data_IF_377061859169
#
_entry.id   IF_377061859169
#
_cell.length_a   1.000
_cell.length_b   1.000
_cell.length_c   1.000
_cell.angle_alpha   90.00
_cell.angle_beta   90.00
_cell.angle_gamma   90.00
#
_symmetry.space_group_name_H-M   'P 1'
#
loop_
_entity.id
_entity.type
_entity.pdbx_description
1 polymer ?
#
# COMPACT_ATOMS: atom_id res chain seq x y z
N UNK A 1 10.14 4.82 12.60
CA UNK A 1 9.55 5.32 11.36
C UNK A 1 9.70 6.61 10.60
N UNK A 2 10.34 6.40 9.03
CA UNK A 2 10.57 7.44 9.03
C UNK A 2 9.48 8.34 7.74
N UNK A 3 9.33 9.44 7.39
CA UNK A 3 8.46 10.12 6.40
C UNK A 3 9.79 10.97 5.27
N UNK A 4 9.47 10.35 3.95
CA UNK A 4 10.23 11.20 2.80
C UNK A 4 9.19 11.72 2.23
N UNK A 5 9.60 13.22 1.99
CA UNK A 5 9.07 14.23 1.71
C UNK A 5 9.62 14.60 0.26
N UNK A 6 8.30 14.37 -0.83
CA UNK A 6 8.49 15.50 -1.77
C UNK A 6 7.59 16.69 -2.67
N UNK A 7 8.34 17.16 -3.14
CA UNK A 7 7.36 18.41 -3.48
C UNK A 7 6.90 19.56 -2.46
N UNK A 8 7.62 19.88 -1.42
CA UNK A 8 7.97 20.60 0.12
C UNK A 8 6.95 21.87 -0.48
N UNK A 9 7.41 22.62 -1.39
CA UNK A 9 6.71 23.57 -2.15
C UNK A 9 5.20 23.86 -1.97
N UNK A 10 4.47 23.14 -2.02
CA UNK A 10 2.88 22.79 -2.56
C UNK A 10 2.49 22.92 -0.88
N UNK A 11 1.19 23.56 -0.70
CA UNK A 11 0.36 23.26 0.56
C UNK A 11 -0.79 22.05 0.76
N UNK A 12 -0.91 21.19 -0.51
CA UNK A 12 -1.71 20.02 -0.70
C UNK A 12 -0.79 19.30 0.16
N UNK A 13 -1.20 18.13 0.87
CA UNK A 13 -0.13 17.22 1.84
C UNK A 13 -1.21 15.83 0.88
N UNK A 14 -0.71 15.36 0.21
CA UNK A 14 -0.64 13.39 -0.06
C UNK A 14 -0.01 12.61 1.02
N UNK A 15 -0.50 12.09 1.82
CA UNK A 15 -0.03 11.37 2.91
C UNK A 15 -0.05 9.67 1.89
N UNK A 16 1.37 8.68 1.99
CA UNK A 16 1.63 7.82 1.22
C UNK A 16 1.80 6.49 1.44
N UNK A 17 1.45 5.62 2.15
CA UNK A 17 1.73 4.46 2.70
C UNK A 17 2.20 3.45 1.55
N UNK A 18 3.41 3.20 1.82
CA UNK A 18 3.78 1.84 0.45
C UNK A 18 3.46 0.45 1.07
N UNK A 19 3.62 -0.51 -0.29
CA UNK A 19 3.31 -1.85 0.18
C UNK A 19 4.30 -2.51 1.15
N UNK A 20 3.88 -3.84 1.31
CA UNK A 20 4.87 -4.57 2.39
C UNK A 20 6.43 -4.80 1.65
N UNK A 21 7.53 -4.71 2.45
CA UNK A 21 8.70 -5.76 2.23
C UNK A 21 9.44 -4.90 0.89
N UNK A 22 9.18 -4.05 0.55
CA UNK A 22 9.54 -3.18 -0.87
C UNK A 22 10.68 -2.16 -0.37
N UNK A 23 11.77 -1.69 -0.78
CA UNK A 23 12.25 -0.32 -0.43
C UNK A 23 11.31 0.69 -1.17
N UNK A 24 11.38 1.60 -0.33
CA UNK A 24 10.74 3.37 -0.69
C UNK A 24 11.28 3.84 -2.04
N UNK A 25 12.19 3.41 -2.30
CA UNK A 25 12.74 3.80 -3.63
C UNK A 25 11.75 3.39 -4.49
N UNK A 26 11.46 2.19 -4.68
CA UNK A 26 10.57 2.03 -5.95
C UNK A 26 8.98 2.81 -6.00
N UNK A 27 8.86 3.32 -4.25
CA UNK A 27 7.60 3.94 -4.51
C UNK A 27 8.14 6.04 -4.79
N UNK A 28 9.47 6.01 -4.50
CA UNK A 28 10.10 7.37 -5.03
C UNK A 28 9.46 8.06 -6.44
N UNK A 29 9.41 6.84 -7.48
CA UNK A 29 9.23 7.30 -8.38
C UNK A 29 7.69 8.01 -8.74
N UNK A 30 6.80 7.26 -8.30
CA UNK A 30 5.23 7.29 -7.89
C UNK A 30 5.56 9.14 -7.08
N UNK A 31 5.89 8.98 -6.31
CA UNK A 31 6.54 9.89 -5.10
C UNK A 31 6.52 11.23 -5.91
N UNK A 32 7.46 11.51 -7.18
CA UNK A 32 8.42 12.28 -7.49
C UNK A 32 6.99 12.91 -8.59
N UNK A 33 6.40 12.06 -9.09
CA UNK A 33 5.62 12.33 -10.48
C UNK A 33 4.29 13.26 -9.62
N UNK A 34 3.82 12.68 -8.55
CA UNK A 34 2.47 13.01 -7.60
C UNK A 34 3.36 14.78 -6.86
N UNK A 35 4.74 14.49 -6.86
CA UNK A 35 5.13 16.07 -6.64
C UNK A 35 5.29 17.48 -7.02
N UNK A 36 4.68 17.32 -8.89
CA UNK A 36 4.37 17.92 -9.54
C UNK A 36 2.89 18.82 -9.10
N UNK A 37 2.25 18.71 -8.19
CA UNK A 37 0.79 18.78 -7.01
C UNK A 37 0.76 19.18 -5.92
N UNK A 38 1.64 18.12 -5.11
CA UNK A 38 1.56 18.03 -4.22
C UNK A 38 2.55 18.24 -2.96
N UNK A 39 2.37 17.87 -1.72
CA UNK A 39 3.63 18.11 -0.72
C UNK A 39 3.58 16.46 -0.39
N UNK A 40 4.15 15.20 -0.84
CA UNK A 40 3.61 14.31 -0.36
C UNK A 40 4.79 13.27 0.08
N UNK A 41 4.35 12.92 1.55
CA UNK A 41 4.43 12.44 2.60
C UNK A 41 4.71 10.46 2.72
N UNK A 42 5.88 10.40 2.17
CA UNK A 42 5.80 9.39 2.09
C UNK A 42 6.52 8.10 2.79
N UNK A 43 5.61 7.52 3.78
CA UNK A 43 6.05 6.57 4.68
C UNK A 43 6.77 5.66 4.97
N UNK A 44 7.93 5.59 5.52
CA UNK A 44 8.81 3.91 5.28
C UNK A 44 8.92 3.46 6.67
N UNK A 45 7.61 2.66 7.21
CA UNK A 45 7.50 1.91 8.44
C UNK A 45 8.43 1.77 8.99
N UNK A 46 8.59 1.53 10.35
CA UNK A 46 9.40 0.78 10.82
C UNK A 46 10.42 -0.66 10.19
N UNK A 47 11.29 -1.64 10.79
CA UNK A 47 11.59 -2.46 10.19
C UNK A 47 12.02 -2.18 8.32
N UNK A 48 11.42 -1.28 7.56
CA UNK A 48 11.10 -1.33 6.28
C UNK A 48 12.69 -0.48 5.77
N UNK A 49 13.32 0.29 7.00
CA UNK A 49 14.78 0.71 6.43
C UNK A 49 16.04 0.19 6.80
N UNK A 50 16.72 -0.73 6.16
CA UNK A 50 17.86 -1.35 6.80
C UNK A 50 19.09 -0.37 7.36
N UNK A 51 18.60 1.00 7.32
CA UNK A 51 20.04 1.77 8.17
C UNK A 51 19.36 2.28 9.48
N UNK A 52 17.61 1.73 9.37
CA UNK A 52 17.49 2.17 10.97
C UNK A 52 17.66 1.15 12.21
N UNK A 53 17.63 -0.05 11.73
CA UNK A 53 18.02 -1.21 12.65
C UNK A 53 16.79 -1.16 13.88
N UNK A 54 15.30 -0.93 12.82
CA UNK A 54 14.11 -1.01 13.85
C UNK A 54 13.63 -2.17 13.73
N UNK A 55 12.46 -2.79 14.04
CA UNK A 55 11.75 -3.82 13.93
C UNK A 55 10.22 -2.96 13.64
N UNK A 56 9.40 -3.86 12.55
CA UNK A 56 7.87 -3.25 12.47
C UNK A 56 7.22 -4.02 13.29
N UNK A 57 6.33 -3.65 13.79
CA UNK A 57 5.90 -3.44 15.20
C UNK A 57 3.91 -4.08 14.71
N UNK A 58 3.14 -3.07 13.90
CA UNK A 58 2.31 -2.94 13.96
C UNK A 58 1.52 -2.23 12.91
N UNK A 59 0.68 -2.36 12.21
CA UNK A 59 -0.57 -1.21 11.33
C UNK A 59 -0.64 -0.49 12.49
N UNK A 60 -1.23 -0.70 13.47
CA UNK A 60 -1.93 0.33 14.45
C UNK A 60 -0.69 1.47 14.69
N UNK A 61 0.37 0.78 14.97
CA UNK A 61 1.94 1.51 15.84
C UNK A 61 2.29 2.66 14.57
N UNK A 62 2.41 2.03 13.10
CA UNK A 62 2.88 2.88 12.14
C UNK A 62 1.43 4.00 11.65
N UNK A 63 0.33 3.40 11.94
CA UNK A 63 -0.52 4.63 12.09
C UNK A 63 -0.49 5.62 12.92
N UNK A 64 -0.52 5.16 13.98
CA UNK A 64 -0.21 6.37 15.44
C UNK A 64 0.92 7.04 15.39
N UNK A 65 2.44 6.22 14.55
CA UNK A 65 3.22 7.36 15.28
C UNK A 65 3.22 8.37 13.31
N UNK A 66 2.46 7.99 12.65
CA UNK A 66 2.45 8.58 10.96
C UNK A 66 1.47 10.17 12.12
N UNK A 67 0.83 9.44 12.65
CA UNK A 67 -0.37 10.71 13.21
C UNK A 67 0.45 11.92 14.07
N UNK A 68 1.41 11.11 14.94
CA UNK A 68 2.09 12.45 15.79
C UNK A 68 2.92 12.93 15.00
N UNK A 69 3.77 12.20 13.45
CA UNK A 69 4.37 13.01 13.00
C UNK A 69 3.84 14.23 12.63
N UNK A 70 2.60 13.63 11.58
CA UNK A 70 1.44 14.71 10.93
C UNK A 70 1.42 16.36 11.83
N UNK A 71 1.14 15.79 13.30
CA UNK A 71 0.78 16.56 14.03
C UNK A 71 2.13 17.29 14.49
N UNK A 72 2.97 16.79 14.99
CA UNK A 72 4.69 17.59 15.42
C UNK A 72 4.54 18.53 13.98
N UNK A 73 4.40 18.60 12.52
CA UNK A 73 4.47 18.70 11.66
C UNK A 73 3.28 20.16 11.38
N UNK A 74 2.49 20.25 11.92
CA UNK A 74 0.90 20.70 12.27
C UNK A 74 -0.03 20.83 10.86
N UNK A 75 0.31 19.48 10.27
CA UNK A 75 -0.46 19.23 9.06
C UNK A 75 -1.80 18.26 10.19
N UNK A 76 -3.05 18.87 10.27
CA UNK A 76 -4.05 18.62 10.55
C UNK A 76 -5.31 18.40 9.56
N UNK A 77 -5.17 18.16 8.29
CA UNK A 77 -5.90 17.65 7.00
C UNK A 77 -5.14 16.96 6.05
N UNK A 78 -5.21 15.98 5.65
CA UNK A 78 -4.34 15.71 3.86
C UNK A 78 -5.78 15.76 2.93
N UNK A 79 -4.98 16.74 1.77
CA UNK A 79 -5.48 16.60 0.47
C UNK A 79 -6.17 15.20 -0.09
N UNK A 80 -5.07 14.76 0.28
CA UNK A 80 -5.10 13.04 -0.71
C UNK A 80 -4.50 12.29 0.56
N UNK A 81 -4.56 10.51 0.52
CA UNK A 81 -4.19 9.54 1.47
C UNK A 81 -4.05 8.34 0.03
N UNK A 82 -3.29 7.63 0.06
CA UNK A 82 -3.07 6.35 -0.68
C UNK A 82 -1.98 5.47 0.45
N UNK A 83 -2.57 4.44 -0.42
CA UNK A 83 -2.14 3.13 -0.03
C UNK A 83 -2.28 1.80 -0.81
N UNK A 84 -1.27 1.12 -0.90
CA UNK A 84 -1.04 0.42 -1.65
C UNK A 84 -0.86 -1.23 -0.88
N UNK A 85 -1.85 -2.05 -0.94
CA UNK A 85 -1.64 -3.52 -0.18
C UNK A 85 -1.49 -3.44 0.93
N UNK A 86 -0.45 -3.86 2.27
CA UNK A 86 -0.49 -3.38 3.04
C UNK A 86 -0.60 -2.16 3.66
N UNK A 87 -0.08 -0.93 2.64
CA UNK A 87 -0.43 0.42 3.24
C UNK A 87 -1.84 0.91 2.87
N UNK A 88 -2.53 -0.01 2.14
CA UNK A 88 -4.14 0.02 1.75
C UNK A 88 -4.42 -0.13 3.37
N UNK A 89 -3.88 -1.20 3.62
CA UNK A 89 -4.80 -1.42 5.34
C UNK A 89 -4.37 -0.74 6.29
N UNK A 90 -3.31 0.30 6.23
CA UNK A 90 -2.58 1.08 6.87
C UNK A 90 -3.77 2.14 6.45
N UNK A 91 -4.48 2.61 5.05
CA UNK A 91 -5.37 3.42 4.91
C UNK A 91 -6.66 3.39 5.65
N UNK A 92 -7.14 2.14 5.34
CA UNK A 92 -7.95 1.75 6.19
C UNK A 92 -8.16 1.46 7.65
N UNK A 93 -7.31 1.70 8.70
CA UNK A 93 -6.87 1.71 9.70
C UNK A 93 -6.71 3.28 9.90
N UNK A 94 -6.37 4.17 9.10
CA UNK A 94 -6.01 5.43 9.37
C UNK A 94 -7.48 6.16 9.44
N UNK A 95 -8.21 6.24 8.38
CA UNK A 95 -9.79 6.30 8.36
C UNK A 95 -10.49 6.27 9.38
N UNK A 96 -10.64 5.10 9.72
CA UNK A 96 -11.45 4.47 11.08
C UNK A 96 -11.34 4.77 12.41
N UNK A 97 -9.81 5.04 12.70
CA UNK A 97 -9.28 5.03 14.22
C UNK A 97 -8.49 6.28 14.46
N UNK A 98 -8.49 7.38 13.73
CA UNK A 98 -7.55 8.42 13.41
C UNK A 98 -8.62 9.74 13.12
N UNK A 99 -8.46 11.02 13.81
CA UNK A 99 -8.93 12.28 14.03
C UNK A 99 -8.91 13.33 12.40
N UNK A 100 -7.97 13.12 12.00
CA UNK A 100 -7.10 13.78 10.81
C UNK A 100 -8.28 13.30 9.50
N UNK A 101 -8.34 14.69 9.08
CA UNK A 101 -9.33 13.84 7.81
C UNK A 101 -8.56 14.09 6.65
N UNK A 102 -9.04 13.07 5.57
CA UNK A 102 -8.02 12.99 4.34
C UNK A 102 -9.42 13.48 3.28
N UNK A 103 -10.02 13.74 2.17
CA UNK A 103 -10.79 14.42 1.26
C UNK A 103 -10.55 13.48 0.69
N UNK A 104 -9.26 12.77 -0.40
CA UNK A 104 -9.75 12.02 -1.43
C UNK A 104 -8.77 10.85 -0.93
N UNK A 105 -9.14 9.22 -1.19
CA UNK A 105 -8.49 8.27 -0.70
C UNK A 105 -8.33 7.81 -1.78
N UNK A 106 -7.32 6.63 -2.61
CA UNK A 106 -6.74 5.68 -3.25
C UNK A 106 -6.63 4.82 -2.16
N UNK A 107 -7.19 3.11 -2.18
CA UNK A 107 -7.06 2.15 -1.65
C UNK A 107 -6.50 1.28 -2.53
N UNK A 108 -5.19 0.98 -2.79
CA UNK A 108 -4.81 -0.16 -4.02
C UNK A 108 -4.57 -1.28 -3.42
N UNK A 109 -5.31 -2.19 -4.14
CA UNK A 109 -5.45 -3.41 -3.59
C UNK A 109 -4.81 -3.69 -2.35
N UNK A 110 -5.53 -2.93 -1.57
CA UNK A 110 -5.62 -3.01 0.04
C UNK A 110 -5.83 -5.09 0.76
N UNK A 111 -4.97 -4.46 1.91
CA UNK A 111 -5.15 -5.69 2.72
C UNK A 111 -6.58 -5.77 3.77
N UNK A 112 -7.53 -6.64 3.85
CA UNK A 112 -8.45 -6.35 4.95
C UNK A 112 -8.04 -7.38 6.72
N UNK A 113 -8.84 -6.72 7.29
CA UNK A 113 -8.64 -7.44 8.57
C UNK A 113 -10.02 -8.67 8.70
N UNK A 114 -9.76 -9.56 8.44
CA UNK A 114 -10.99 -10.71 8.53
C UNK A 114 -11.45 -11.06 9.64
N UNK A 115 -10.98 -11.10 10.88
CA UNK A 115 -11.80 -11.15 11.90
C UNK A 115 -11.59 -12.37 12.65
N UNK A 116 -10.94 -13.42 11.35
CA UNK A 116 -10.66 -14.83 11.95
C UNK A 116 -10.40 -15.06 13.21
N UNK A 117 -10.80 -16.74 13.60
CA UNK A 117 -10.18 -17.02 14.83
C UNK A 117 -8.84 -17.08 14.65
N UNK A 118 -8.00 -16.43 16.07
CA UNK A 118 -6.22 -16.66 15.87
C UNK A 118 -5.61 -17.40 15.34
N UNK A 119 -6.23 -18.76 15.25
CA UNK A 119 -5.84 -19.90 15.15
C UNK A 119 -5.76 -20.40 13.59
N UNK A 120 -6.55 -19.67 13.12
CA UNK A 120 -6.83 -19.23 11.27
C UNK A 120 -5.72 -18.07 11.03
N UNK A 121 -5.82 -17.09 11.93
CA UNK A 121 -4.78 -16.15 11.11
C UNK A 121 -3.24 -16.48 11.11
N UNK A 122 -3.02 -17.49 12.68
CA UNK A 122 -1.65 -17.78 12.53
C UNK A 122 -1.27 -19.12 11.76
N UNK A 123 -2.57 -19.59 11.43
CA UNK A 123 -1.86 -20.39 9.71
C UNK A 123 -1.57 -19.73 8.80
N UNK A 124 -2.39 -18.69 8.58
CA UNK A 124 -2.43 -17.70 7.38
C UNK A 124 -0.58 -17.38 7.61
N UNK A 125 -0.49 -16.42 8.78
CA UNK A 125 0.73 -15.53 9.51
C UNK A 125 2.22 -16.43 8.73
N UNK A 126 1.76 -18.05 9.33
CA UNK A 126 2.98 -18.94 8.88
C UNK A 126 3.23 -19.48 7.49
N UNK A 127 2.25 -19.56 6.95
CA UNK A 127 2.16 -19.82 5.44
C UNK A 127 3.00 -18.18 4.58
N UNK A 128 2.52 -17.49 5.22
CA UNK A 128 3.18 -15.97 4.06
C UNK A 128 4.45 -15.95 4.92
N UNK A 129 4.77 -15.86 5.71
CA UNK A 129 6.08 -16.20 6.87
C UNK A 129 6.92 -17.12 5.53
N UNK A 130 6.73 -18.36 5.74
CA UNK A 130 7.53 -19.34 5.12
C UNK A 130 7.74 -18.81 3.34
N UNK A 131 6.46 -18.55 2.66
CA UNK A 131 6.11 -18.11 1.48
C UNK A 131 7.18 -16.74 1.39
N UNK A 132 7.39 -15.92 1.51
CA UNK A 132 8.65 -14.32 2.26
C UNK A 132 9.76 -15.21 2.36
N UNK A 133 10.00 -16.46 2.97
CA UNK A 133 11.61 -16.89 3.07
C UNK A 133 11.69 -17.89 2.17
N UNK A 134 11.16 -18.25 0.88
CA UNK A 134 11.45 -18.62 0.15
C UNK A 134 11.58 -18.28 -0.83
N UNK A 135 10.94 -17.08 -1.12
CA UNK A 135 11.22 -15.61 -2.13
C UNK A 135 12.36 -15.05 -2.10
N UNK A 136 12.69 -15.02 -0.52
CA UNK A 136 13.93 -14.38 -0.64
C UNK A 136 15.48 -14.81 -0.59
N UNK A 137 14.97 -16.34 -0.58
CA UNK A 137 16.04 -17.60 -0.85
C UNK A 137 16.51 -17.95 -2.19
N UNK A 138 15.16 -18.18 -3.13
CA UNK A 138 15.23 -18.40 -4.37
C UNK A 138 14.72 -17.23 -5.31
N UNK A 139 15.75 -17.03 -6.22
CA UNK A 139 15.47 -16.06 -7.05
C UNK A 139 14.26 -16.16 -8.36
N UNK A 140 14.54 -18.23 -8.74
CA UNK A 140 13.48 -18.71 -9.16
C UNK A 140 12.00 -18.31 -8.93
N UNK A 141 11.92 -18.60 -7.61
CA UNK A 141 10.71 -18.28 -7.03
C UNK A 141 10.01 -16.76 -6.96
N UNK A 142 10.88 -15.78 -6.56
CA UNK A 142 10.84 -14.63 -6.85
C UNK A 142 10.08 -13.84 -8.23
N UNK A 143 11.12 -14.70 -9.30
CA UNK A 143 10.84 -14.23 -10.64
C UNK A 143 9.36 -14.81 -11.17
N UNK A 144 8.66 -16.24 -10.48
CA UNK A 144 7.42 -16.75 -10.75
C UNK A 144 6.48 -15.90 -10.02
N UNK A 145 6.74 -15.24 -8.95
CA UNK A 145 5.64 -14.24 -7.81
C UNK A 145 5.57 -12.92 -8.70
N UNK A 146 6.66 -12.56 -9.31
CA UNK A 146 7.16 -11.03 -9.89
C UNK A 146 7.44 -11.10 -11.32
N UNK A 147 6.95 -11.67 -12.55
CA UNK A 147 7.58 -11.92 -13.55
C UNK A 147 8.56 -10.54 -14.17
N UNK A 148 9.98 -10.78 -14.50
CA UNK A 148 11.10 -9.81 -14.91
C UNK A 148 10.43 -8.83 -15.96
N UNK A 149 9.86 -9.54 -16.89
CA UNK A 149 9.12 -9.11 -18.03
C UNK A 149 7.95 -7.91 -17.76
N UNK A 150 7.42 -7.62 -16.79
CA UNK A 150 6.48 -7.04 -15.94
C UNK A 150 7.01 -5.92 -14.40
N UNK A 151 7.73 -6.63 -13.90
CA UNK A 151 8.49 -5.82 -12.65
C UNK A 151 9.98 -5.82 -12.83
N UNK A 152 11.27 -6.13 -14.02
CA UNK A 152 12.56 -5.23 -14.41
C UNK A 152 12.47 -3.98 -14.81
N UNK A 153 12.88 -2.95 -14.21
CA UNK A 153 13.11 -1.92 -15.08
C UNK A 153 13.89 -1.91 -15.94
N UNK A 154 14.89 -3.14 -16.20
CA UNK A 154 15.98 -2.54 -16.51
C UNK A 154 16.04 -4.19 -17.12
N UNK A 155 15.46 -4.81 -18.46
CA UNK A 155 15.20 -6.29 -18.48
C UNK A 155 16.02 -6.90 -18.88
N UNK A 156 17.06 -5.48 -19.11
CA UNK A 156 18.76 -6.41 -20.01
C UNK A 156 19.62 -7.09 -18.38
N UNK A 157 19.16 -6.38 -17.35
CA UNK A 157 19.93 -6.13 -16.48
C UNK A 157 18.99 -7.12 -15.41
N UNK A 158 17.89 -7.69 -15.37
CA UNK A 158 16.84 -8.46 -14.80
C UNK A 158 17.57 -9.18 -13.44
N UNK A 159 18.02 -9.91 -13.79
CA UNK A 159 18.93 -10.46 -12.65
C UNK A 159 19.87 -9.81 -11.70
N UNK A 160 20.09 -8.97 -11.88
CA UNK A 160 21.04 -8.06 -11.13
C UNK A 160 19.95 -7.21 -10.25
N UNK A 161 19.16 -6.86 -10.50
CA UNK A 161 18.09 -6.03 -10.01
C UNK A 161 17.35 -6.59 -8.60
N UNK A 162 16.95 -8.31 -9.68
CA UNK A 162 16.32 -9.30 -8.52
C UNK A 162 17.58 -9.35 -7.65
N UNK A 163 18.30 -9.56 -7.99
CA UNK A 163 19.27 -10.00 -6.94
C UNK A 163 20.04 -8.69 -5.52
N UNK A 164 19.38 -7.23 -6.13
CA UNK A 164 19.68 -6.49 -5.00
C UNK A 164 18.01 -6.53 -4.34
N UNK A 165 16.82 -6.98 -4.90
CA UNK A 165 15.56 -6.96 -4.03
C UNK A 165 15.73 -7.95 -2.75
N UNK A 166 16.40 -9.23 -3.38
CA UNK A 166 16.81 -10.23 -2.19
C UNK A 166 17.80 -9.63 -1.48
N UNK A 167 18.71 -8.77 -1.41
CA UNK A 167 19.49 -8.75 -0.85
C UNK A 167 19.37 -7.82 0.09
N UNK A 168 18.07 -6.88 0.40
CA UNK A 168 16.91 -6.03 0.53
C UNK A 168 16.18 -6.46 1.68
N UNK A 169 15.58 -7.74 1.05
CA UNK A 169 14.92 -8.93 1.71
C UNK A 169 15.19 -9.16 2.42
N UNK A 170 16.87 -9.68 2.61
CA UNK A 170 17.46 -10.86 3.71
C UNK A 170 18.06 -9.37 4.86
N UNK A 171 17.66 -8.20 4.80
CA UNK A 171 17.49 -7.19 5.95
C UNK A 171 16.98 -7.05 7.02
N UNK A 172 15.58 -7.75 6.61
CA UNK A 172 14.51 -7.97 7.81
C UNK A 172 14.65 -8.55 8.28
N UNK A 173 14.21 -8.27 9.76
CA UNK A 173 14.22 -9.39 11.09
C UNK A 173 13.45 -10.52 10.73
N UNK A 174 13.33 -11.72 11.77
CA UNK A 174 12.44 -12.89 11.73
C UNK A 174 11.24 -12.07 11.88
N UNK A 175 11.36 -11.38 13.49
CA UNK A 175 10.65 -10.64 13.91
C UNK A 175 9.57 -9.27 13.21
N UNK A 176 9.80 -8.72 12.32
CA UNK A 176 9.74 -7.70 11.24
C UNK A 176 8.74 -8.40 10.57
N UNK A 177 9.11 -9.65 9.40
CA UNK A 177 8.18 -10.65 8.81
C UNK A 177 7.36 -10.82 9.39
N UNK A 178 7.34 -11.73 10.43
CA UNK A 178 6.00 -12.40 10.96
C UNK A 178 5.21 -11.02 11.73
N UNK A 179 5.44 -10.04 11.91
CA UNK A 179 4.66 -8.77 12.31
C UNK A 179 4.09 -8.23 11.21
N UNK A 180 4.69 -7.91 10.11
CA UNK A 180 3.80 -7.98 8.55
C UNK A 180 2.62 -8.20 8.67
N UNK A 181 2.93 -10.17 8.45
CA UNK A 181 2.06 -10.68 7.96
C UNK A 181 0.71 -11.15 9.17
N UNK A 182 1.36 -11.41 10.57
CA UNK A 182 0.69 -11.03 11.29
C UNK A 182 -0.14 -10.06 11.39
N UNK A 183 0.25 -8.61 11.08
CA UNK A 183 -0.81 -7.47 11.19
C UNK A 183 -1.06 -7.43 9.82
N UNK A 184 -1.47 -7.76 8.19
CA UNK A 184 -1.62 -7.64 7.17
C UNK A 184 -2.99 -7.79 7.05
N UNK A 185 -3.76 -9.18 8.17
CA UNK A 185 -4.91 -9.48 8.13
C UNK A 185 -5.74 -9.01 9.71
N UNK A 186 -5.24 -8.84 10.01
CA UNK A 186 -5.35 -8.98 11.63
C UNK A 186 -5.45 -7.38 12.67
N UNK A 187 -5.22 -6.39 12.08
CA UNK A 187 -5.31 -4.99 12.48
C UNK A 187 -6.20 -4.63 12.60
N UNK A 188 -6.10 -3.50 13.96
CA UNK A 188 -7.40 -3.60 14.95
C UNK A 188 -8.53 -2.61 13.77
N UNK A 189 -9.59 -2.40 13.74
CA UNK A 189 -10.63 -1.10 13.43
C UNK A 189 -11.77 -1.40 13.94
N UNK A 190 -12.88 -0.59 14.41
CA UNK A 190 -13.90 -1.04 14.85
C UNK A 190 -15.20 -1.72 14.29
N UNK A 191 -16.26 -1.74 14.70
CA UNK A 191 -17.39 -3.51 14.45
C UNK A 191 -17.69 -2.47 13.42
N UNK A 192 -18.04 -1.49 13.31
CA UNK A 192 -18.80 -0.53 12.46
C UNK A 192 -17.76 0.06 12.44
N UNK A 193 -17.78 0.78 10.62
CA UNK A 193 -17.03 2.30 10.12
C UNK A 193 -17.51 3.26 10.90
N UNK A 194 -16.66 4.54 11.31
CA UNK A 194 -17.33 5.93 11.69
C UNK A 194 -17.44 6.95 10.21
N UNK A 195 -18.93 7.48 10.31
CA UNK A 195 -19.08 8.80 9.30
C UNK A 195 -17.14 9.10 8.92
N UNK A 196 -17.75 8.61 7.19
CA UNK A 196 -16.10 9.05 6.59
C UNK A 196 -16.82 9.75 5.66
N UNK A 197 -16.11 11.23 5.53
CA UNK A 197 -16.43 12.20 4.77
C UNK A 197 -15.28 12.02 3.24
N UNK A 198 -14.98 11.34 3.16
CA UNK A 198 -13.75 10.91 2.26
C UNK A 198 -14.58 10.60 1.41
N UNK A 199 -14.22 10.55 -0.72
CA UNK A 199 -14.02 10.19 -1.37
C UNK A 199 -12.85 9.57 -1.45
N UNK A 200 -13.51 8.25 -1.77
CA UNK A 200 -12.61 6.95 -1.79
C UNK A 200 -12.87 5.93 -2.79
N UNK A 201 -11.62 5.80 -3.51
CA UNK A 201 -11.72 4.74 -4.85
C UNK A 201 -10.56 3.40 -4.16
N UNK A 202 -11.23 2.37 -4.52
CA UNK A 202 -10.36 1.22 -4.41
C UNK A 202 -9.97 0.81 -5.61
N UNK A 203 -9.09 0.70 -5.68
CA UNK A 203 -8.20 0.47 -7.22
C UNK A 203 -7.72 -1.19 -7.32
N UNK A 204 -7.64 -1.86 -8.07
CA UNK A 204 -7.60 -3.18 -8.51
C UNK A 204 -6.96 -3.41 -9.87
N UNK A 205 -5.65 -4.21 -10.04
CA UNK A 205 -5.76 -4.57 -11.50
C UNK A 205 -6.33 -5.91 -12.19
N UNK A 206 -6.46 -5.31 -13.42
CA UNK A 206 -7.43 -7.44 -13.77
C UNK A 206 -6.70 -8.14 -14.21
N UNK A 207 -5.57 -8.40 -13.25
CA UNK A 207 -5.01 -9.36 -13.53
C UNK A 207 -3.81 -9.56 -11.87
N UNK A 208 -5.19 -9.04 -10.95
CA UNK A 208 -4.72 -9.21 -9.84
C UNK A 208 -4.81 -10.71 -8.99
N UNK A 209 -4.10 -11.13 -8.03
CA UNK A 209 -4.05 -11.96 -7.36
C UNK A 209 -5.34 -12.65 -6.73
N UNK A 210 -5.85 -13.68 -6.75
CA UNK A 210 -7.45 -13.71 -6.33
C UNK A 210 -7.80 -13.64 -5.02
N UNK A 211 -6.70 -13.26 -3.91
CA UNK A 211 -6.80 -13.06 -2.34
C UNK A 211 -7.42 -11.62 -2.59
N UNK A 212 -7.31 -10.38 -3.19
CA UNK A 212 -7.23 -9.26 -3.45
C UNK A 212 -8.90 -8.97 -3.66
N UNK A 213 -9.10 -9.90 -4.17
CA UNK A 213 -10.64 -9.38 -4.65
C UNK A 213 -11.62 -9.61 -3.27
N UNK A 214 -10.89 -10.39 -2.58
CA UNK A 214 -11.60 -11.13 -1.09
C UNK A 214 -11.57 -10.29 -0.08
N UNK A 215 -10.60 -9.61 -0.42
CA UNK A 215 -9.89 -7.84 0.44
C UNK A 215 -10.77 -6.71 0.01
N UNK A 216 -10.95 -6.76 -1.53
CA UNK A 216 -12.13 -5.68 -1.71
C UNK A 216 -13.19 -6.22 -1.71
N UNK A 217 -14.12 -6.88 -1.52
CA UNK A 217 -15.49 -7.57 -0.86
C UNK A 217 -15.55 -7.37 0.25
N UNK A 218 -14.52 -7.58 1.47
CA UNK A 218 -14.67 -6.76 2.62
C UNK A 218 -14.48 -5.51 2.80
N UNK A 219 -13.88 -4.83 2.27
CA UNK A 219 -13.82 -3.40 2.29
C UNK A 219 -15.12 -2.59 1.56
N UNK A 220 -15.75 -3.24 0.64
CA UNK A 220 -16.49 -2.64 0.09
C UNK A 220 -17.95 -3.21 0.85
N UNK A 221 -17.60 -4.16 2.34
CA UNK A 221 -19.05 -4.21 2.80
C UNK A 221 -18.54 -2.86 4.18
N UNK A 222 -17.44 -3.09 4.24
CA UNK A 222 -17.32 -1.96 5.37
C UNK A 222 -17.32 -0.42 5.13
N UNK A 223 -16.96 -0.02 3.62
CA UNK A 223 -16.56 1.12 3.72
C UNK A 223 -18.14 0.84 2.49
N UNK A 224 -19.10 1.31 2.71
CA UNK A 224 -19.87 1.09 1.26
C UNK A 224 -20.19 2.00 0.47
N UNK A 225 -19.80 3.04 0.82
CA UNK A 225 -19.23 4.22 -0.37
C UNK A 225 -18.26 4.15 -1.16
N UNK A 226 -17.74 3.26 -1.24
CA UNK A 226 -15.98 2.95 -2.27
C UNK A 226 -16.62 2.99 -3.48
N UNK A 227 -16.10 3.70 -4.39
CA UNK A 227 -16.00 3.29 -5.82
C UNK A 227 -14.61 1.95 -6.80
N UNK A 228 -15.49 1.40 -7.16
CA UNK A 228 -13.92 0.32 -7.35
C UNK A 228 -13.60 0.57 -8.70
N UNK A 229 -12.52 0.58 -9.05
CA UNK A 229 -11.65 0.99 -10.27
C UNK A 229 -10.85 -0.31 -10.68
N UNK A 230 -10.90 -0.91 -11.76
CA UNK A 230 -10.15 -1.76 -12.30
C UNK A 230 -8.90 -0.75 -13.18
N UNK A 231 -7.89 -1.68 -12.74
CA UNK A 231 -6.80 -1.08 -13.75
C UNK A 231 -6.42 -2.03 -15.07
N UNK A 232 -6.92 -2.19 -15.91
CA UNK A 232 -6.39 -2.95 -17.31
C UNK A 232 -5.05 -3.42 -17.49
N UNK A 233 -4.94 -4.76 -17.11
CA UNK A 233 -3.76 -5.71 -17.68
C UNK A 233 -2.35 -5.15 -16.48
N UNK A 234 -2.81 -5.02 -15.19
CA UNK A 234 -2.03 -4.89 -14.25
C UNK A 234 -1.85 -5.60 -13.38
N UNK A 235 -0.77 -6.38 -12.54
CA UNK A 235 -0.69 -7.11 -11.69
C UNK A 235 -0.64 -6.57 -10.19
N UNK A 236 -0.84 -6.90 -9.37
CA UNK A 236 -0.67 -6.47 -7.71
C UNK A 236 0.53 -5.53 -7.72
N UNK A 237 0.53 -4.28 -7.53
CA UNK A 237 1.53 -3.36 -7.35
C UNK A 237 2.22 -2.69 -8.51
N UNK A 238 1.94 -3.16 -10.17
CA UNK A 238 2.52 -2.84 -11.02
C UNK A 238 2.34 -1.63 -11.57
N UNK A 239 1.31 -0.98 -11.04
CA UNK A 239 0.97 -0.04 -11.67
C UNK A 239 1.32 1.32 -11.31
N UNK A 240 1.64 1.12 -9.34
CA UNK A 240 2.48 2.70 -8.88
C UNK A 240 4.24 1.99 -9.32
N UNK A 241 4.24 0.84 -9.40
CA UNK A 241 5.73 0.88 -9.42
C UNK A 241 6.48 0.83 -10.54
N UNK A 242 6.03 -0.04 -11.53
CA UNK A 242 6.54 0.17 -12.99
C UNK A 242 5.94 1.31 -14.06
N UNK A 243 4.72 2.25 -13.51
CA UNK A 243 3.84 2.69 -14.89
C UNK A 243 3.63 4.11 -13.80
N UNK A 244 5.12 4.31 -13.12
CA UNK A 244 4.47 5.80 -11.97
C UNK A 244 4.21 7.27 -12.72
N UNK A 245 4.17 6.92 -13.69
CA UNK A 245 3.94 8.69 -14.56
C UNK A 245 2.19 8.29 -14.79
N UNK A 246 1.73 7.12 -15.88
CA UNK A 246 0.44 7.21 -16.04
C UNK A 246 -0.45 6.60 -14.50
N UNK A 247 0.30 6.20 -13.55
CA UNK A 247 -0.55 6.11 -12.34
C UNK A 247 -0.74 7.62 -11.18
N UNK A 248 0.33 8.19 -11.55
CA UNK A 248 0.36 9.67 -11.02
C UNK A 248 -0.66 10.68 -12.20
N UNK A 249 -0.36 10.58 -12.98
CA UNK A 249 -1.92 11.35 -13.78
C UNK A 249 -2.79 10.77 -13.93
N UNK A 250 -3.23 9.77 -13.08
CA UNK A 250 -4.68 8.88 -13.22
C UNK A 250 -4.71 9.30 -11.39
N UNK A 251 -3.70 9.38 -10.88
CA UNK A 251 -4.41 9.45 -9.45
C UNK A 251 -4.45 11.24 -9.09
N UNK A 252 -3.69 11.80 -10.07
CA UNK A 252 -3.89 13.44 -9.88
C UNK A 252 -5.31 13.26 -10.41
N UNK A 253 -5.27 13.03 -11.19
CA UNK A 253 -7.21 13.06 -12.05
C UNK A 253 -8.21 13.28 -10.69
N UNK A 254 -8.08 11.99 -9.85
CA UNK A 254 -8.60 11.92 -9.13
C UNK A 254 -8.50 12.60 -7.90
N UNK A 255 -7.69 13.08 -7.31
CA UNK A 255 -7.00 13.71 -6.11
C UNK A 255 -7.76 15.18 -6.13
N UNK A 256 -7.62 15.82 -7.74
CA UNK A 256 -7.68 17.32 -7.81
C UNK A 256 -9.03 17.44 -7.97
N UNK A 257 -9.92 16.13 -7.95
CA UNK A 257 -11.29 16.66 -8.47
C UNK A 257 -12.13 16.60 -9.67
N UNK A 258 -11.28 16.12 -10.64
CA UNK A 258 -11.45 16.12 -12.03
C UNK A 258 -12.71 14.47 -12.24
N UNK A 259 -13.83 14.68 -12.39
CA UNK A 259 -14.79 13.53 -12.75
C UNK A 259 -14.13 12.70 -14.02
N UNK A 260 -13.54 11.37 -13.56
CA UNK A 260 -12.94 10.19 -14.76
C UNK A 260 -13.98 10.12 -15.24
N UNK A 261 -13.97 10.35 -16.60
CA UNK A 261 -14.77 9.81 -17.63
C UNK A 261 -15.16 8.32 -17.29
N UNK A 262 -16.81 7.72 -17.73
CA UNK A 262 -17.06 6.40 -17.04
C UNK A 262 -16.06 4.83 -17.79
N UNK A 263 -14.85 4.91 -17.22
CA UNK A 263 -14.16 3.68 -18.16
C UNK A 263 -14.85 2.22 -16.76
N UNK A 264 -15.85 1.75 -17.62
CA UNK A 264 -16.28 0.08 -18.00
C UNK A 264 -16.91 -0.02 -16.03
N UNK A 265 -18.05 -0.02 -15.84
CA UNK A 265 -18.76 -1.00 -15.05
C UNK A 265 -18.55 -2.11 -15.66
N UNK A 266 -18.09 -3.05 -15.27
CA UNK A 266 -17.54 -4.47 -15.37
C UNK A 266 -18.24 -5.55 -14.24
N UNK A 267 -19.21 -6.23 -14.88
CA UNK A 267 -19.89 -7.16 -13.68
C UNK A 267 -18.91 -8.10 -12.97
N UNK A 268 -18.84 -7.22 -11.44
CA UNK A 268 -18.17 -8.08 -10.36
C UNK A 268 -18.68 -9.69 -9.94
N UNK A 269 -19.74 -9.98 -10.45
CA UNK A 269 -21.19 -11.11 -9.75
C UNK A 269 -20.73 -12.34 -10.51
N UNK A 270 -19.41 -12.88 -10.96
CA UNK A 270 -19.53 -14.17 -11.34
C UNK A 270 -18.25 -14.94 -11.06
#
# INVERSE_FOLDING_TARGET
>A
MTVREFGQQHTKHLLFFPGSCEPWQEFAYAAKELAARYHVLLVTPDGHDPDEHTDFISVEKTVDDTVRWLKEHRIDRLDALYGLSFGGGMVVCFLTTQDIPADRVIIDAGTAPYRFPKWICKLICVRDYVMFKIGRASLAAMESAFPPERFARNRKNAKAEYREIQRYLRTFSNRTVWNIFWSANNYAVPKVAPPILSRIQFWVGSEEWKGRYRDLKWTKAYLPQIEVVTIPRMMHGEYVMMHSKAFAAQALTFFDGAETEENGKENWEQ
#
